data_IF_514698938414
#
_entry.id   IF_514698938414
#
_cell.length_a   1.000
_cell.length_b   1.000
_cell.length_c   1.000
_cell.angle_alpha   90.00
_cell.angle_beta   90.00
_cell.angle_gamma   90.00
#
_symmetry.space_group_name_H-M   'P 1'
#
loop_
_entity.id
_entity.type
_entity.pdbx_description
1 polymer ?
#
# COMPACT_ATOMS: atom_id res chain seq x y z
N UNK A 1 11.27 27.34 9.77
CA UNK A 1 11.54 26.96 8.63
C UNK A 1 10.58 25.01 8.47
N UNK A 2 10.84 24.46 10.13
CA UNK A 2 10.35 23.18 10.10
C UNK A 2 8.98 23.31 9.68
N UNK A 3 7.55 23.87 10.37
CA UNK A 3 6.37 23.66 9.13
C UNK A 3 6.25 23.81 8.19
N UNK A 4 6.77 24.16 7.24
CA UNK A 4 6.95 24.49 5.78
C UNK A 4 7.06 23.49 4.83
N UNK A 5 8.14 22.78 5.42
CA UNK A 5 9.11 21.49 5.14
C UNK A 5 7.91 20.36 5.17
N UNK A 6 7.66 20.19 6.76
CA UNK A 6 6.90 19.18 6.88
C UNK A 6 4.97 19.68 6.22
N UNK A 7 4.74 20.78 5.74
CA UNK A 7 3.33 20.95 5.10
C UNK A 7 3.75 20.13 3.18
N UNK A 8 4.79 20.40 3.00
CA UNK A 8 5.57 20.36 1.58
C UNK A 8 5.77 18.21 1.45
N UNK A 9 6.21 17.55 2.13
CA UNK A 9 6.54 16.66 2.26
C UNK A 9 5.18 15.87 2.88
N UNK A 10 3.76 16.40 3.39
CA UNK A 10 3.10 15.83 3.34
C UNK A 10 2.00 15.90 2.21
N UNK A 11 2.30 16.94 1.55
CA UNK A 11 1.91 16.69 -0.25
C UNK A 11 2.22 16.03 -0.96
N UNK A 12 3.36 15.53 -0.44
CA UNK A 12 4.24 14.65 -1.49
C UNK A 12 3.54 13.84 -1.19
N UNK A 13 3.66 12.70 -0.04
CA UNK A 13 3.55 11.51 0.64
C UNK A 13 1.55 11.67 -0.02
N UNK A 14 0.93 12.48 -0.19
CA UNK A 14 -0.49 12.40 -1.28
C UNK A 14 -0.23 12.15 -2.06
N UNK A 15 0.64 13.04 -2.82
CA UNK A 15 0.91 12.44 -5.02
C UNK A 15 1.08 11.10 -4.54
N UNK A 16 2.30 10.38 -3.57
CA UNK A 16 2.57 9.04 -3.75
C UNK A 16 1.45 8.31 -3.35
N UNK A 17 0.68 8.57 -2.77
CA UNK A 17 -0.68 7.74 -2.82
C UNK A 17 -2.03 7.74 -3.63
N UNK A 18 -1.90 8.63 -4.11
CA UNK A 18 -2.90 8.80 -5.30
C UNK A 18 -2.21 8.28 -7.01
N UNK A 19 -0.53 8.37 -6.80
CA UNK A 19 -0.42 7.50 -7.64
C UNK A 19 -0.10 6.24 -7.89
N UNK A 20 0.00 5.38 -6.75
CA UNK A 20 -0.14 3.99 -6.29
C UNK A 20 -1.32 3.36 -6.47
N UNK A 21 -2.63 3.86 -6.26
CA UNK A 21 -3.51 3.81 -5.95
C UNK A 21 -4.03 4.33 -7.64
N UNK A 22 -3.83 4.82 -8.45
CA UNK A 22 -4.21 5.07 -9.64
C UNK A 22 -3.57 3.77 -10.44
N UNK A 23 -2.26 3.44 -9.84
CA UNK A 23 -1.25 2.01 -11.05
C UNK A 23 -2.36 0.90 -10.67
N UNK A 24 -2.94 0.85 -9.26
CA UNK A 24 -3.44 -0.74 -8.38
C UNK A 24 -4.35 -0.38 -9.39
N UNK A 25 -5.58 0.45 -9.47
CA UNK A 25 -7.28 0.79 -9.86
C UNK A 25 -6.96 0.26 -11.74
N UNK A 26 -5.75 0.81 -12.21
CA UNK A 26 -5.56 0.07 -13.61
C UNK A 26 -4.70 -1.26 -13.89
N UNK A 27 -4.21 -1.64 -12.86
CA UNK A 27 -4.03 -3.12 -12.86
C UNK A 27 -4.84 -3.89 -12.30
N UNK A 28 -5.91 -3.20 -11.45
CA UNK A 28 -7.29 -4.51 -11.35
C UNK A 28 -8.08 -4.13 -12.47
N UNK A 29 -8.18 -3.53 -12.75
CA UNK A 29 -9.11 -3.10 -14.51
C UNK A 29 -8.10 -3.73 -15.36
N UNK A 30 -7.26 -3.87 -15.65
CA UNK A 30 -6.57 -4.61 -16.78
C UNK A 30 -6.85 -6.14 -16.27
N UNK A 31 -6.44 -7.14 -14.91
CA UNK A 31 -6.42 -7.73 -14.48
C UNK A 31 -8.31 -8.48 -14.80
N UNK A 32 -9.17 -7.48 -14.47
CA UNK A 32 -10.66 -8.23 -14.59
C UNK A 32 -11.02 -7.88 -15.86
N UNK A 33 -10.20 -7.22 -17.24
CA UNK A 33 -11.00 -7.46 -18.75
C UNK A 33 -10.80 -9.00 -19.40
N UNK A 34 -10.43 -9.66 -19.02
CA UNK A 34 -10.06 -11.36 -19.27
C UNK A 34 -9.02 -11.48 -20.04
N UNK A 35 -8.33 -10.25 -21.05
CA UNK A 35 -7.22 -10.16 -21.95
C UNK A 35 -5.83 -11.10 -21.45
N UNK A 36 -6.11 -11.87 -20.21
CA UNK A 36 -4.93 -12.48 -20.06
C UNK A 36 -5.26 -13.58 -19.63
N UNK A 37 -4.96 -15.12 -20.38
CA UNK A 37 -5.15 -16.23 -19.99
C UNK A 37 -4.25 -16.60 -19.15
N UNK A 38 -4.01 -15.64 -17.98
CA UNK A 38 -2.80 -15.91 -16.87
C UNK A 38 -3.47 -16.86 -15.81
N UNK A 39 -3.03 -18.04 -16.23
CA UNK A 39 -3.32 -18.96 -15.23
C UNK A 39 -3.81 -19.19 -14.21
N UNK A 40 -4.92 -19.54 -13.00
CA UNK A 40 -5.06 -18.81 -11.54
C UNK A 40 -4.06 -18.40 -10.83
N UNK A 41 -2.94 -19.07 -10.46
CA UNK A 41 -1.74 -18.98 -9.50
C UNK A 41 -1.14 -17.39 -10.14
N UNK A 42 -1.38 -16.55 -11.29
CA UNK A 42 -0.47 -15.28 -11.69
C UNK A 42 -1.53 -14.08 -11.24
N UNK A 43 -2.66 -14.06 -11.05
CA UNK A 43 -3.34 -12.82 -10.74
C UNK A 43 -2.89 -12.68 -8.91
N UNK A 44 -2.74 -13.45 -8.31
CA UNK A 44 -2.03 -13.40 -7.12
C UNK A 44 -0.29 -13.13 -7.39
N UNK A 45 -0.04 -12.81 -8.21
CA UNK A 45 1.87 -12.61 -8.03
C UNK A 45 1.63 -11.07 -8.36
N UNK A 46 0.21 -10.16 -8.71
CA UNK A 46 0.53 -8.71 -9.21
C UNK A 46 -0.03 -8.09 -8.30
N UNK A 47 -1.02 -8.52 -7.41
CA UNK A 47 -1.96 -7.79 -6.15
C UNK A 47 -1.17 -7.47 -5.38
N UNK A 48 -1.01 -6.29 -5.39
CA UNK A 48 -0.26 -5.23 -3.98
C UNK A 48 -0.94 -5.37 -2.88
N UNK A 49 -2.25 -6.09 -2.71
CA UNK A 49 -2.99 -6.40 -1.61
C UNK A 49 -3.47 -8.08 -2.04
N UNK A 50 -2.60 -8.94 -2.18
CA UNK A 50 -2.60 -10.05 -1.88
C UNK A 50 -3.55 -10.90 -0.79
N UNK A 51 -2.73 -10.33 0.61
CA UNK A 51 -3.01 -10.84 2.28
C UNK A 51 -4.88 -11.41 1.67
N UNK A 52 -5.79 -9.87 1.39
CA UNK A 52 -7.15 -9.92 1.14
C UNK A 52 -7.47 -11.12 0.11
N UNK A 53 -6.55 -10.82 -0.98
CA UNK A 53 -7.37 -11.68 -2.51
C UNK A 53 -7.25 -12.80 -1.83
N UNK A 54 -5.97 -13.52 -1.05
CA UNK A 54 -6.35 -15.21 -1.11
C UNK A 54 -7.33 -15.00 -0.02
N UNK A 55 -8.17 -14.59 0.87
CA UNK A 55 -9.15 -14.46 1.43
C UNK A 55 -10.53 -14.59 0.40
N UNK A 56 -10.42 -14.73 -1.03
CA UNK A 56 -11.45 -14.82 -2.13
C UNK A 56 -12.03 -13.11 -2.30
N UNK A 57 -11.77 -12.33 -1.46
CA UNK A 57 -12.18 -10.97 -1.70
C UNK A 57 -12.07 -9.87 -2.43
N UNK A 58 -12.31 -9.73 -3.88
CA UNK A 58 -11.32 -9.00 -4.71
C UNK A 58 -12.40 -7.87 -4.57
N UNK A 59 -13.56 -7.86 -4.01
CA UNK A 59 -13.89 -6.27 -3.50
C UNK A 59 -13.51 -5.51 -2.47
N UNK A 60 -12.16 -6.22 -1.67
CA UNK A 60 -11.79 -5.42 -0.52
C UNK A 60 -10.32 -4.99 -1.35
N UNK A 61 -9.72 -5.83 -2.11
CA UNK A 61 -8.80 -5.09 -3.19
C UNK A 61 -9.37 -3.89 -3.84
N UNK A 62 -10.30 -3.89 -4.41
CA UNK A 62 -11.32 -2.41 -5.19
C UNK A 62 -11.56 -1.28 -4.04
N UNK A 63 -12.21 -1.73 -2.55
CA UNK A 63 -11.90 -0.92 -1.90
C UNK A 63 -11.35 -0.07 -1.15
N UNK A 64 -10.43 -0.49 -0.94
CA UNK A 64 -8.73 -0.66 -0.37
C UNK A 64 -8.39 0.44 -0.86
N UNK A 65 -8.08 0.28 -2.65
CA UNK A 65 -7.40 1.50 -3.87
C UNK A 65 -8.43 2.61 -3.69
N UNK A 66 -9.56 2.52 -3.57
CA UNK A 66 -10.53 3.74 -3.51
C UNK A 66 -10.03 4.68 -2.49
N UNK A 67 -10.20 3.60 -1.63
CA UNK A 67 -10.33 4.47 -0.12
C UNK A 67 -8.61 5.12 -0.17
N UNK A 68 -7.53 4.47 -0.35
CA UNK A 68 -5.94 5.31 -0.20
C UNK A 68 -6.02 6.21 -1.03
N UNK A 69 -6.76 6.25 -2.37
CA UNK A 69 -6.87 6.59 -3.46
C UNK A 69 -7.38 8.51 -2.51
N UNK A 70 -8.47 8.39 -1.88
CA UNK A 70 -9.39 9.39 -1.24
C UNK A 70 -8.89 9.95 -0.09
N UNK A 71 -7.57 9.11 0.64
CA UNK A 71 -6.64 9.29 1.56
C UNK A 71 -5.38 10.34 1.01
N UNK A 72 -4.72 10.19 0.03
CA UNK A 72 -3.85 10.61 -0.90
C UNK A 72 -4.37 11.88 -1.26
N UNK A 73 -5.58 12.13 -1.98
CA UNK A 73 -6.37 13.33 -2.42
C UNK A 73 -7.01 14.04 -1.50
N UNK A 74 -6.69 13.63 -0.23
CA UNK A 74 -6.69 14.92 1.03
C UNK A 74 -5.53 15.32 1.32
N UNK A 75 -4.62 14.68 1.73
CA UNK A 75 -3.20 15.19 1.90
C UNK A 75 -3.00 15.89 0.58
N UNK A 76 -2.91 15.38 -0.49
CA UNK A 76 -2.81 16.82 -1.83
C UNK A 76 -3.49 18.39 -1.44
N UNK A 77 -4.92 18.20 -1.10
CA UNK A 77 -5.42 19.13 -0.36
C UNK A 77 -5.19 19.68 0.91
N UNK A 78 -3.70 19.34 1.17
CA UNK A 78 -3.36 19.74 2.21
C UNK A 78 -4.20 19.42 4.14
N UNK A 79 -5.32 18.55 3.73
CA UNK A 79 -5.02 17.90 5.10
C UNK A 79 -4.21 17.08 5.22
N UNK A 80 -4.59 16.65 7.42
CA UNK A 80 -3.39 15.67 7.41
C UNK A 80 -4.10 14.67 8.43
N UNK A 81 -4.85 13.47 7.23
CA UNK A 81 -5.53 12.51 8.24
C UNK A 81 -4.43 11.44 8.30
N UNK A 82 -3.35 11.56 9.00
CA UNK A 82 -2.59 10.97 9.50
C UNK A 82 -2.87 9.44 10.66
N UNK A 83 -3.58 9.85 11.42
CA UNK A 83 -4.44 8.75 12.25
C UNK A 83 -5.29 7.57 11.31
N UNK A 84 -6.03 8.26 10.71
CA UNK A 84 -7.07 7.65 9.52
C UNK A 84 -6.18 6.85 8.62
N UNK A 85 -5.28 7.50 8.14
CA UNK A 85 -4.36 6.40 7.02
C UNK A 85 -3.14 5.32 7.89
N UNK A 86 -2.82 5.71 8.99
CA UNK A 86 -1.55 4.91 9.81
C UNK A 86 -2.72 3.56 10.59
N UNK A 87 -4.01 3.73 11.14
CA UNK A 87 -5.22 2.75 11.10
C UNK A 87 -5.66 2.43 10.00
N UNK A 88 -5.65 2.60 8.79
CA UNK A 88 -6.22 2.48 7.64
C UNK A 88 -5.33 1.18 6.93
N UNK A 89 -3.99 1.20 7.35
CA UNK A 89 -2.69 0.49 6.58
C UNK A 89 -2.38 -0.61 7.74
N UNK A 90 -2.40 -0.31 9.18
CA UNK A 90 -2.79 -1.21 9.41
C UNK A 90 -3.53 -2.37 9.94
N UNK A 91 -4.96 -1.84 9.62
CA UNK A 91 -5.72 -3.19 9.48
C UNK A 91 -6.04 -3.37 8.05
N UNK A 92 -5.17 -2.61 6.42
CA UNK A 92 -5.11 -3.57 5.74
C UNK A 92 -4.45 -3.87 5.23
N UNK A 93 -3.10 -3.31 5.58
CA UNK A 93 -1.76 -3.42 5.09
C UNK A 93 -1.03 -4.52 6.12
N UNK A 94 -1.09 -5.03 7.34
CA UNK A 94 -0.95 -6.18 7.60
C UNK A 94 -1.09 -7.15 7.45
N UNK A 95 -2.44 -7.48 6.82
CA UNK A 95 -2.76 -9.07 6.45
C UNK A 95 -1.70 -9.06 5.10
N UNK A 96 -1.29 -8.29 4.17
CA UNK A 96 -0.41 -8.03 3.19
C UNK A 96 1.39 -8.81 3.24
N UNK A 97 1.44 -8.30 4.56
CA UNK A 97 2.85 -8.58 5.28
C UNK A 97 2.77 -9.38 5.78
N UNK A 98 1.72 -10.47 6.63
CA UNK A 98 1.67 -11.56 6.91
C UNK A 98 1.57 -12.88 6.29
N UNK A 99 0.64 -12.20 4.92
CA UNK A 99 0.65 -13.55 3.86
C UNK A 99 2.15 -13.16 3.01
N UNK A 100 2.55 -12.02 2.69
CA UNK A 100 3.70 -12.42 1.53
C UNK A 100 5.16 -13.56 2.30
N UNK A 101 5.28 -13.04 3.93
CA UNK A 101 6.53 -13.87 4.42
C UNK A 101 6.21 -15.02 4.08
N UNK A 102 4.84 -15.82 4.61
CA UNK A 102 4.63 -17.74 4.57
C UNK A 102 4.85 -17.83 3.14
N UNK A 103 3.97 -16.78 2.15
CA UNK A 103 3.96 -17.02 0.78
C UNK A 103 5.35 -17.28 -0.79
N UNK A 104 6.73 -16.36 0.69
CA UNK A 104 7.96 -16.31 -0.12
C UNK A 104 8.77 -17.45 0.56
N UNK A 105 8.22 -18.05 1.68
CA UNK A 105 8.78 -18.84 2.41
C UNK A 105 8.70 -20.38 1.82
N UNK A 106 7.23 -20.36 1.56
CA UNK A 106 6.94 -21.85 0.81
C UNK A 106 7.60 -22.00 -0.74
N UNK A 107 7.55 -20.59 -1.23
CA UNK A 107 7.80 -20.81 -2.58
C UNK A 107 9.88 -20.64 -3.09
N UNK A 108 10.35 -20.10 -1.46
CA UNK A 108 11.92 -20.51 -1.98
C UNK A 108 11.77 -21.50 -2.33
N UNK A 109 11.45 -22.71 -1.81
CA UNK A 109 12.44 -24.13 -2.00
C UNK A 109 11.58 -24.94 -3.47
N UNK A 110 11.03 -24.54 -4.40
CA UNK A 110 10.42 -24.76 -5.51
C UNK A 110 11.25 -23.91 -6.71
N UNK A 111 12.09 -22.88 -6.15
CA UNK A 111 13.14 -22.75 -7.16
C UNK A 111 12.72 -21.94 -8.36
N UNK A 112 11.36 -21.51 -8.82
CA UNK A 112 10.50 -20.79 -9.79
C UNK A 112 10.07 -19.99 -8.73
N UNK A 113 9.35 -20.08 -7.60
CA UNK A 113 8.85 -19.59 -6.48
C UNK A 113 9.76 -18.04 -5.65
N UNK A 114 11.17 -18.44 -5.94
CA UNK A 114 11.88 -16.95 -5.80
C UNK A 114 11.55 -15.84 -6.27
N UNK A 115 11.02 -15.42 -7.44
CA UNK A 115 10.79 -14.50 -8.13
C UNK A 115 9.61 -13.93 -7.79
N UNK A 116 8.50 -14.55 -7.64
CA UNK A 116 7.57 -14.47 -6.80
C UNK A 116 7.31 -13.92 -5.82
N UNK A 117 8.40 -14.42 -4.75
CA UNK A 117 8.38 -13.71 -3.46
C UNK A 117 8.88 -13.15 -3.19
N UNK A 118 10.17 -12.69 -4.25
CA UNK A 118 10.49 -10.70 -3.94
C UNK A 118 10.06 -10.11 -4.46
N UNK A 119 9.06 -10.37 -5.67
CA UNK A 119 8.18 -9.08 -6.36
C UNK A 119 6.85 -8.85 -4.83
N UNK A 120 6.18 -10.21 -4.55
CA UNK A 120 5.24 -9.63 -3.64
C UNK A 120 5.88 -8.62 -2.40
N UNK A 121 7.43 -9.30 -2.20
CA UNK A 121 7.77 -8.28 -0.81
C UNK A 121 7.65 -6.83 -1.52
N UNK A 122 8.70 -6.82 -2.51
CA UNK A 122 8.66 -5.21 -3.40
C UNK A 122 7.24 -4.47 -3.44
N UNK A 123 6.10 -5.50 -3.65
CA UNK A 123 4.77 -4.50 -3.77
C UNK A 123 4.35 -4.23 -2.28
N UNK A 124 4.64 -5.38 -1.10
CA UNK A 124 4.10 -4.78 -0.19
C UNK A 124 4.96 -3.65 0.65
N UNK A 125 6.61 -3.36 0.18
CA UNK A 125 7.51 -2.58 0.51
C UNK A 125 6.86 -0.82 -0.38
N UNK A 126 6.64 -0.89 -1.28
CA UNK A 126 6.13 -0.26 -2.09
C UNK A 126 4.73 0.55 -1.80
N UNK A 127 4.00 0.03 -1.88
CA UNK A 127 2.25 0.08 -1.51
C UNK A 127 1.76 0.03 0.09
N UNK A 128 2.58 -0.02 0.65
CA UNK A 128 2.57 -0.28 2.74
C UNK A 128 3.73 0.02 3.49
N UNK A 129 4.93 -0.33 3.34
CA UNK A 129 5.79 -0.33 3.63
C UNK A 129 6.45 1.44 3.77
N UNK A 130 6.61 1.70 2.50
CA UNK A 130 7.38 3.31 2.80
C UNK A 130 6.20 4.30 3.42
N UNK A 131 5.08 3.97 2.42
CA UNK A 131 3.93 4.95 2.60
C UNK A 131 3.42 5.07 3.83
N UNK A 132 3.55 3.95 5.19
CA UNK A 132 3.15 4.05 6.26
C UNK A 132 4.60 4.56 7.18
N UNK A 133 5.43 4.51 6.86
CA UNK A 133 6.50 4.89 7.33
C UNK A 133 6.93 5.88 7.49
N UNK A 134 6.57 6.39 6.04
CA UNK A 134 6.61 7.96 5.96
C UNK A 134 5.92 8.98 6.71
N UNK A 135 3.76 8.46 6.62
CA UNK A 135 3.10 8.54 7.47
C UNK A 135 3.25 8.86 9.00
N UNK A 136 3.78 7.75 9.71
CA UNK A 136 4.36 7.69 11.00
C UNK A 136 5.47 8.59 10.94
N UNK A 137 6.46 8.73 10.40
CA UNK A 137 7.81 9.65 10.89
C UNK A 137 6.73 11.44 10.80
N UNK A 138 5.57 11.50 9.42
CA UNK A 138 5.64 12.99 9.87
C UNK A 138 4.26 13.16 10.32
N UNK A 139 3.87 11.93 11.00
CA UNK A 139 2.70 11.95 12.31
C UNK A 139 3.53 12.61 13.54
N UNK A 140 4.49 11.86 13.83
CA UNK A 140 5.73 12.61 14.92
C UNK A 140 6.06 13.81 14.89
N UNK A 141 6.69 13.97 13.93
CA UNK A 141 6.77 15.39 13.79
C UNK A 141 5.99 16.54 13.74
N UNK A 142 4.91 16.32 13.08
CA UNK A 142 4.04 17.42 13.26
C UNK A 142 3.09 17.94 14.27
N UNK A 143 2.82 16.84 14.93
CA UNK A 143 2.48 17.09 16.16
C UNK A 143 3.36 18.12 17.21
N UNK A 144 2.76 19.48 17.93
CA UNK A 144 3.45 20.39 18.08
C UNK A 144 3.65 20.03 19.67
N UNK A 145 3.17 18.82 20.50
CA UNK A 145 3.13 18.47 21.98
C UNK A 145 4.89 17.91 22.41
N UNK A 146 5.93 17.37 21.17
CA UNK A 146 7.24 16.86 21.22
C UNK A 146 7.69 18.11 21.29
N UNK A 147 7.71 19.33 21.34
CA UNK A 147 8.76 20.62 21.28
C UNK A 147 8.45 21.32 22.82
N UNK A 148 8.23 21.18 23.62
CA UNK A 148 8.01 21.63 24.88
C UNK A 148 9.00 20.80 26.60
N UNK A 149 9.86 19.76 25.89
CA UNK A 149 10.52 18.99 26.80
C UNK A 149 11.72 18.94 26.77
#
# INVERSE_FOLDING_TARGET
>A
MTRIRASMSSRILGIYLVVISVLQIALYLYLSSGSFDLELGSREFVDPRIGWSILGHSLLGWLTAIWVFAIGSAFVLGRKPFVTYISTELILGLPQIVAAIPYGLINWSEGEGIHQGITQIILAVLFTVIPITWAIYLAIYSNPKTGDQ
#
